data_IF_103176555318
#
_entry.id   IF_103176555318
#
_cell.length_a   1.000
_cell.length_b   1.000
_cell.length_c   1.000
_cell.angle_alpha   90.00
_cell.angle_beta   90.00
_cell.angle_gamma   90.00
#
_symmetry.space_group_name_H-M   'P 1'
#
loop_
_entity.id
_entity.type
_entity.pdbx_description
1 polymer ?
#
# COMPACT_ATOMS: atom_id res chain seq x y z
N UNK A 1 -5.26 -21.56 -46.21
CA UNK A 1 -4.53 -21.51 -45.06
C UNK A 1 -5.40 -20.14 -44.18
N UNK A 2 -5.69 -21.07 -43.06
CA UNK A 2 -6.34 -20.91 -41.59
C UNK A 2 -5.39 -20.27 -40.73
N UNK A 3 -5.39 -18.96 -40.15
CA UNK A 3 -4.54 -18.84 -39.65
C UNK A 3 -4.54 -19.50 -38.35
N UNK A 4 -3.20 -19.78 -37.32
CA UNK A 4 -3.34 -20.50 -36.42
C UNK A 4 -3.97 -20.44 -35.00
N UNK A 5 -4.20 -18.91 -35.02
CA UNK A 5 -4.94 -18.61 -33.47
C UNK A 5 -6.15 -18.61 -34.07
N UNK A 6 -7.14 -19.06 -35.68
CA UNK A 6 -8.20 -18.99 -35.58
C UNK A 6 -8.26 -20.89 -34.99
N UNK A 7 -7.65 -21.30 -35.60
CA UNK A 7 -7.44 -23.07 -34.88
C UNK A 7 -7.54 -23.48 -33.63
N UNK A 8 -6.80 -22.22 -32.49
CA UNK A 8 -7.20 -22.74 -31.54
C UNK A 8 -8.43 -21.97 -30.61
N UNK A 9 -8.53 -20.75 -31.61
CA UNK A 9 -9.80 -20.30 -31.01
C UNK A 9 -9.42 -18.66 -30.12
N UNK A 10 -9.93 -17.81 -30.02
CA UNK A 10 -9.68 -16.39 -29.19
C UNK A 10 -9.75 -16.88 -27.94
N UNK A 11 -10.53 -17.69 -27.26
CA UNK A 11 -11.12 -17.64 -25.75
C UNK A 11 -10.01 -18.83 -25.17
N UNK A 12 -9.24 -19.92 -25.98
CA UNK A 12 -8.38 -20.36 -25.48
C UNK A 12 -7.33 -19.80 -25.72
N UNK A 13 -6.89 -19.00 -26.95
CA UNK A 13 -5.56 -18.35 -26.78
C UNK A 13 -5.56 -17.24 -25.90
N UNK A 14 -6.63 -16.58 -24.70
CA UNK A 14 -6.37 -15.89 -24.18
C UNK A 14 -6.86 -16.25 -22.89
N UNK A 15 -7.25 -17.66 -22.38
CA UNK A 15 -6.78 -18.67 -20.96
C UNK A 15 -5.13 -19.14 -21.21
N UNK A 16 -4.65 -19.31 -22.32
CA UNK A 16 -3.71 -19.52 -22.60
C UNK A 16 -2.51 -18.66 -22.24
N UNK A 17 -2.95 -17.67 -22.37
CA UNK A 17 -1.69 -16.41 -22.48
C UNK A 17 -1.90 -15.99 -20.98
N UNK A 18 -3.05 -16.07 -20.22
CA UNK A 18 -3.22 -15.72 -19.09
C UNK A 18 -2.32 -16.88 -17.70
N UNK A 19 -2.17 -18.23 -18.25
CA UNK A 19 -1.53 -18.72 -17.41
C UNK A 19 -0.13 -18.80 -17.67
N UNK A 20 0.26 -18.54 -19.18
CA UNK A 20 1.12 -18.06 -19.31
C UNK A 20 2.29 -17.07 -18.42
N UNK A 21 1.40 -15.98 -18.29
CA UNK A 21 1.98 -14.31 -17.46
C UNK A 21 1.97 -14.43 -16.47
N UNK A 22 0.94 -15.17 -15.97
CA UNK A 22 0.58 -15.76 -14.29
C UNK A 22 2.27 -16.67 -14.09
N UNK A 23 1.86 -17.71 -14.64
CA UNK A 23 3.55 -18.49 -14.32
C UNK A 23 4.79 -17.94 -14.35
N UNK A 24 5.01 -17.05 -15.36
CA UNK A 24 6.09 -16.18 -15.04
C UNK A 24 6.39 -14.76 -14.48
N UNK A 25 5.31 -13.70 -14.24
CA UNK A 25 5.08 -12.84 -13.16
C UNK A 25 5.13 -13.74 -11.49
N UNK A 26 4.39 -14.35 -11.09
CA UNK A 26 4.48 -15.56 -10.00
C UNK A 26 5.97 -15.64 -9.58
N UNK A 27 6.82 -16.16 -10.70
CA UNK A 27 8.27 -16.61 -10.90
C UNK A 27 9.59 -14.97 -11.09
N UNK A 28 8.31 -13.87 -11.02
CA UNK A 28 9.81 -12.73 -10.98
C UNK A 28 10.30 -13.12 -12.26
N UNK A 29 9.69 -13.40 -13.26
CA UNK A 29 10.45 -13.36 -14.53
C UNK A 29 9.60 -12.40 -15.55
N UNK A 30 10.40 -11.43 -16.49
CA UNK A 30 10.16 -10.44 -17.08
C UNK A 30 10.52 -10.92 -18.23
N UNK A 31 12.03 -11.87 -18.81
CA UNK A 31 12.30 -12.81 -19.79
C UNK A 31 11.91 -14.33 -19.52
N UNK A 32 11.89 -14.33 -20.60
CA UNK A 32 12.24 -15.74 -20.57
C UNK A 32 12.37 -17.24 -22.43
N UNK A 33 12.97 -17.68 -22.18
CA UNK A 33 13.29 -18.06 -22.87
C UNK A 33 12.46 -18.65 -24.06
N UNK A 34 12.81 -18.90 -25.33
CA UNK A 34 11.91 -19.62 -26.45
C UNK A 34 11.44 -21.09 -25.87
N UNK A 35 12.65 -21.96 -25.38
CA UNK A 35 12.16 -23.44 -25.15
C UNK A 35 11.29 -22.96 -23.93
N UNK A 36 11.32 -22.25 -23.14
CA UNK A 36 10.65 -22.11 -22.02
C UNK A 36 8.95 -22.07 -22.55
N UNK A 37 8.47 -21.02 -23.50
CA UNK A 37 7.44 -20.35 -23.77
C UNK A 37 6.79 -21.92 -24.17
N UNK A 38 7.55 -22.32 -25.37
CA UNK A 38 6.95 -23.92 -26.05
C UNK A 38 6.76 -24.62 -25.02
N UNK A 39 7.24 -24.88 -24.12
CA UNK A 39 7.10 -26.17 -23.29
C UNK A 39 5.43 -25.53 -22.25
N UNK A 40 5.20 -24.18 -22.23
CA UNK A 40 4.21 -23.96 -21.50
C UNK A 40 3.20 -24.02 -22.80
N UNK A 41 3.00 -23.59 -23.61
CA UNK A 41 2.29 -23.53 -24.73
C UNK A 41 1.57 -25.54 -24.93
N UNK A 42 2.92 -26.17 -24.73
CA UNK A 42 2.66 -27.74 -25.34
C UNK A 42 1.94 -28.38 -24.11
N UNK A 43 2.62 -27.41 -22.47
CA UNK A 43 1.74 -28.08 -21.42
C UNK A 43 0.20 -27.67 -21.45
N UNK A 44 -0.37 -26.42 -21.83
CA UNK A 44 -1.42 -26.01 -21.86
C UNK A 44 -2.10 -26.75 -23.04
N UNK A 45 -1.78 -27.30 -24.24
CA UNK A 45 -2.20 -27.79 -25.45
C UNK A 45 -2.43 -29.44 -24.47
N UNK A 46 -2.02 -30.40 -23.82
CA UNK A 46 -1.82 -31.61 -23.57
C UNK A 46 -2.61 -31.39 -22.68
N UNK A 47 -2.94 -30.40 -21.22
CA UNK A 47 -4.31 -30.82 -20.35
C UNK A 47 -5.29 -30.13 -20.46
N UNK A 48 -5.48 -29.29 -22.19
CA UNK A 48 -6.82 -29.07 -21.71
C UNK A 48 -7.83 -29.83 -23.26
N UNK A 49 -8.79 -30.79 -22.83
CA UNK A 49 -9.39 -31.21 -24.04
C UNK A 49 -9.98 -30.97 -25.38
N UNK A 50 -10.41 -29.59 -24.45
CA UNK A 50 -11.02 -28.58 -25.88
C UNK A 50 -9.87 -28.08 -26.94
N UNK A 51 -8.12 -28.15 -26.62
CA UNK A 51 -7.45 -27.79 -27.41
C UNK A 51 -7.58 -28.74 -28.36
N UNK A 52 -7.63 -28.33 -29.73
CA UNK A 52 -7.04 -29.40 -31.19
C UNK A 52 -5.85 -29.48 -30.82
N UNK A 53 -5.53 -31.39 -30.93
CA UNK A 53 -4.58 -32.07 -31.05
C UNK A 53 -3.47 -31.83 -31.48
N UNK A 54 -3.89 -31.27 -32.70
CA UNK A 54 -2.54 -31.46 -33.65
C UNK A 54 -2.01 -29.79 -34.32
N UNK A 55 -2.14 -29.02 -33.32
CA UNK A 55 -1.32 -27.39 -33.20
C UNK A 55 0.06 -27.62 -33.13
N UNK A 56 1.19 -26.87 -33.39
CA UNK A 56 2.29 -27.24 -33.23
C UNK A 56 2.38 -25.96 -32.17
N UNK A 57 3.40 -25.64 -31.46
CA UNK A 57 3.13 -25.10 -30.22
C UNK A 57 4.65 -23.89 -31.11
N UNK A 58 5.69 -24.66 -31.93
CA UNK A 58 6.03 -23.14 -32.82
C UNK A 58 5.32 -22.57 -34.11
N UNK A 59 4.25 -23.19 -34.09
CA UNK A 59 3.22 -21.49 -34.83
C UNK A 59 2.02 -21.05 -34.26
N UNK A 60 1.82 -21.23 -32.95
CA UNK A 60 1.11 -20.34 -31.99
C UNK A 60 2.44 -19.51 -31.42
N UNK A 61 3.74 -19.86 -31.05
CA UNK A 61 4.09 -18.88 -30.56
C UNK A 61 4.71 -17.89 -31.95
N UNK A 62 4.77 -18.29 -33.20
CA UNK A 62 4.93 -17.00 -34.17
C UNK A 62 4.04 -16.31 -34.47
N UNK A 63 2.36 -16.46 -34.42
CA UNK A 63 1.39 -16.28 -34.40
C UNK A 63 0.97 -15.11 -33.55
N UNK A 64 1.51 -15.27 -32.07
CA UNK A 64 1.77 -14.72 -31.28
C UNK A 64 2.59 -13.32 -31.22
N UNK A 65 4.05 -14.16 -31.49
CA UNK A 65 5.36 -12.83 -31.41
C UNK A 65 4.72 -11.75 -32.74
N UNK A 66 4.58 -12.94 -34.25
CA UNK A 66 5.02 -12.22 -35.57
C UNK A 66 3.27 -11.12 -36.21
N UNK A 67 2.16 -11.96 -35.58
CA UNK A 67 1.06 -11.50 -36.05
C UNK A 67 0.46 -10.29 -35.05
N UNK A 68 0.59 -10.88 -33.55
CA UNK A 68 -0.34 -9.89 -33.02
C UNK A 68 0.58 -9.37 -32.24
N UNK A 69 1.72 -9.73 -32.01
CA UNK A 69 2.87 -8.47 -31.21
C UNK A 69 2.83 -8.80 -29.59
N UNK A 70 1.73 -9.96 -29.14
CA UNK A 70 1.48 -9.93 -27.69
C UNK A 70 3.03 -10.15 -26.71
N UNK A 71 3.79 -11.39 -27.85
CA UNK A 71 4.95 -11.74 -27.03
C UNK A 71 6.19 -11.06 -27.90
N UNK A 72 7.38 -10.17 -27.85
CA UNK A 72 8.10 -9.80 -28.38
C UNK A 72 9.77 -10.63 -27.94
N UNK A 73 10.13 -10.97 -29.26
CA UNK A 73 11.58 -11.30 -29.52
C UNK A 73 12.23 -9.90 -28.94
N UNK A 74 13.18 -10.13 -27.46
CA UNK A 74 14.07 -8.63 -26.99
C UNK A 74 15.55 -9.60 -27.60
N UNK A 75 15.99 -10.28 -27.84
CA UNK A 75 17.16 -11.15 -27.99
C UNK A 75 17.24 -12.36 -28.87
N UNK A 76 17.90 -12.81 -29.18
CA UNK A 76 17.82 -14.34 -30.00
C UNK A 76 17.23 -15.67 -28.95
N UNK A 77 15.91 -15.81 -29.22
CA UNK A 77 15.57 -17.23 -28.39
C UNK A 77 15.40 -16.52 -26.87
N UNK A 78 15.03 -14.59 -26.70
CA UNK A 78 14.72 -14.40 -25.35
C UNK A 78 13.55 -13.59 -25.70
N UNK A 79 12.23 -14.38 -25.05
CA UNK A 79 11.25 -13.28 -24.86
C UNK A 79 10.21 -12.75 -23.86
N UNK A 80 9.39 -11.72 -24.22
CA UNK A 80 9.05 -10.90 -23.04
C UNK A 80 7.60 -10.85 -23.61
N UNK A 81 6.62 -9.84 -22.43
CA UNK A 81 5.37 -9.56 -23.21
C UNK A 81 5.90 -7.99 -23.85
N UNK A 82 5.00 -7.36 -24.41
CA UNK A 82 5.47 -6.65 -25.13
C UNK A 82 5.08 -5.19 -24.73
N UNK A 83 4.75 -5.37 -23.21
CA UNK A 83 4.31 -4.56 -22.09
C UNK A 83 4.00 -5.22 -20.93
N UNK A 84 4.64 -4.53 -20.08
CA UNK A 84 4.20 -5.06 -18.17
C UNK A 84 3.05 -4.73 -18.26
N UNK A 85 2.46 -3.98 -18.37
CA UNK A 85 1.55 -3.72 -17.73
C UNK A 85 0.07 -4.97 -18.87
N UNK A 86 0.47 -5.28 -20.36
CA UNK A 86 -0.14 -6.68 -20.34
C UNK A 86 -0.17 -8.06 -19.58
N UNK A 87 0.73 -8.22 -19.29
CA UNK A 87 1.48 -9.32 -18.30
C UNK A 87 0.69 -9.48 -17.10
N UNK A 88 0.84 -8.25 -16.38
CA UNK A 88 -0.02 -7.77 -15.05
C UNK A 88 -1.64 -7.91 -15.33
N UNK A 89 -1.89 -7.70 -16.38
CA UNK A 89 -3.79 -7.70 -17.07
C UNK A 89 -3.47 -8.88 -17.28
N UNK A 90 -3.46 -9.97 -17.57
CA UNK A 90 -3.05 -11.61 -17.97
C UNK A 90 -2.95 -11.88 -16.91
N UNK A 91 -2.40 -11.72 -15.90
CA UNK A 91 -2.19 -12.38 -14.52
C UNK A 91 -3.41 -11.71 -13.77
N UNK A 92 -3.77 -11.66 -14.06
CA UNK A 92 -5.16 -10.66 -13.06
C UNK A 92 -6.16 -11.43 -13.50
N UNK A 93 -6.53 -11.66 -14.75
CA UNK A 93 -7.43 -12.45 -15.41
C UNK A 93 -7.06 -13.86 -14.95
N UNK A 94 -6.24 -14.24 -14.68
CA UNK A 94 -5.91 -15.65 -14.84
C UNK A 94 -5.77 -15.73 -12.80
N UNK A 95 -5.99 -14.82 -12.11
CA UNK A 95 -5.99 -14.96 -10.58
C UNK A 95 -7.76 -14.61 -10.53
N UNK A 96 -8.19 -14.01 -10.82
CA UNK A 96 -10.17 -13.47 -10.98
C UNK A 96 -10.82 -15.32 -11.96
N UNK A 97 -10.74 -15.80 -13.01
CA UNK A 97 -10.70 -16.77 -13.37
C UNK A 97 -10.52 -17.89 -12.60
N UNK A 98 -9.12 -18.54 -11.95
CA UNK A 98 -8.98 -19.40 -11.32
C UNK A 98 -9.47 -19.56 -10.00
N UNK A 99 -10.16 -18.44 -9.37
CA UNK A 99 -10.56 -18.24 -7.88
C UNK A 99 -9.57 -18.40 -7.07
N UNK A 100 -7.74 -17.17 -7.43
CA UNK A 100 -6.83 -17.37 -6.39
C UNK A 100 -6.92 -16.06 -6.43
N UNK A 101 -7.86 -15.49 -6.00
CA UNK A 101 -8.01 -14.14 -5.22
C UNK A 101 -8.06 -14.51 -3.56
N UNK A 102 -7.76 -15.09 -2.98
CA UNK A 102 -7.32 -15.42 -1.65
C UNK A 102 -6.34 -16.02 -1.36
N UNK A 103 -5.41 -16.45 -2.43
CA UNK A 103 -3.96 -16.98 -2.67
C UNK A 103 -3.44 -15.79 -2.86
N UNK A 104 -3.95 -14.66 -3.46
CA UNK A 104 -3.35 -13.13 -4.36
C UNK A 104 -2.92 -12.36 -2.88
N UNK A 105 -4.51 -12.44 -1.81
CA UNK A 105 -4.32 -11.25 -0.68
C UNK A 105 -3.38 -12.26 -0.05
N UNK A 106 -3.15 -13.40 0.83
CA UNK A 106 -2.97 -14.53 1.67
C UNK A 106 -0.83 -14.22 1.24
N UNK A 107 -0.65 -13.99 0.21
CA UNK A 107 0.23 -14.27 -0.52
C UNK A 107 1.07 -12.99 -0.46
N UNK A 108 0.48 -12.10 -1.71
CA UNK A 108 1.01 -11.06 -1.95
C UNK A 108 0.66 -9.65 -1.54
N UNK A 109 -0.07 -9.53 -0.46
CA UNK A 109 -0.67 -7.79 0.29
C UNK A 109 0.15 -7.07 0.37
N UNK A 110 1.38 -7.32 0.81
CA UNK A 110 2.51 -6.10 1.19
C UNK A 110 3.37 -6.32 -0.22
N UNK A 111 3.41 -7.26 -1.26
CA UNK A 111 4.51 -7.32 -2.02
C UNK A 111 4.25 -5.86 -3.43
N UNK A 112 5.02 -5.16 -3.08
CA UNK A 112 4.98 -4.23 -3.69
C UNK A 112 4.71 -4.47 -5.32
N UNK A 113 5.45 -5.34 -5.63
CA UNK A 113 5.35 -5.61 -7.11
C UNK A 113 4.13 -6.32 -7.83
N UNK A 114 2.88 -6.94 -7.12
CA UNK A 114 1.90 -6.82 -7.20
C UNK A 114 0.73 -5.77 -6.75
N UNK A 115 0.87 -4.72 -6.65
CA UNK A 115 0.34 -3.92 -6.45
C UNK A 115 -0.57 -3.81 -8.17
N UNK A 116 -0.25 -3.48 -9.02
CA UNK A 116 -0.74 -3.62 -10.29
C UNK A 116 -2.06 -4.55 -10.75
N UNK A 117 -1.54 -5.65 -10.02
CA UNK A 117 -2.25 -7.30 -10.43
C UNK A 117 -2.99 -6.82 -9.38
N UNK A 118 -3.90 -6.14 -8.41
CA UNK A 118 -4.52 -6.09 -6.97
C UNK A 118 -5.16 -4.93 -7.81
N UNK A 119 -4.91 -4.18 -8.44
CA UNK A 119 -6.01 -3.09 -9.18
C UNK A 119 -6.29 -3.83 -10.57
N UNK A 120 -5.58 -4.25 -11.26
CA UNK A 120 -6.76 -5.19 -11.84
C UNK A 120 -7.46 -5.90 -12.05
N UNK A 121 -7.12 -7.02 -10.86
CA UNK A 121 -8.01 -7.85 -10.15
C UNK A 121 -9.32 -7.46 -9.67
N UNK A 122 -9.26 -6.10 -9.26
CA UNK A 122 -10.30 -5.50 -8.32
C UNK A 122 -11.41 -4.72 -9.54
N UNK A 123 -10.56 -4.73 -10.72
CA UNK A 123 -11.18 -3.74 -12.15
C UNK A 123 -11.47 -5.38 -12.77
N UNK A 124 -10.96 -6.18 -12.91
CA UNK A 124 -11.52 -7.51 -13.88
C UNK A 124 -13.39 -8.16 -12.98
N UNK A 125 -13.22 -7.44 -11.73
CA UNK A 125 -14.39 -8.35 -10.65
C UNK A 125 -15.63 -8.06 -11.27
N UNK A 126 -16.28 -7.80 -12.91
CA UNK A 126 -17.43 -7.52 -12.87
C UNK A 126 -18.55 -7.73 -11.57
N UNK A 127 -18.62 -8.73 -10.85
CA UNK A 127 -19.55 -8.71 -9.90
C UNK A 127 -19.72 -7.59 -8.76
N UNK A 128 -18.26 -7.14 -8.83
CA UNK A 128 -17.92 -6.19 -7.52
C UNK A 128 -16.97 -6.57 -7.06
N UNK A 129 -15.75 -5.73 -6.09
CA UNK A 129 -14.75 -6.32 -5.56
C UNK A 129 -14.93 -6.05 -3.83
N UNK A 130 -16.52 -6.56 -3.37
CA UNK A 130 -16.40 -6.54 -1.98
C UNK A 130 -15.76 -7.46 -1.29
N UNK A 131 -15.80 -9.09 -1.73
CA UNK A 131 -15.10 -9.82 -1.32
C UNK A 131 -13.26 -9.73 -1.32
N UNK A 132 -13.01 -9.52 -2.71
CA UNK A 132 -11.41 -8.81 -2.20
C UNK A 132 -11.18 -7.91 -1.20
N UNK A 133 -12.05 -6.66 -1.08
CA UNK A 133 -11.80 -5.65 -0.02
C UNK A 133 -12.33 -5.99 1.27
N UNK A 134 -12.65 -7.03 1.38
CA UNK A 134 -12.95 -7.93 2.93
C UNK A 134 -11.73 -8.82 3.08
N UNK A 135 -11.37 -9.53 1.87
CA UNK A 135 -10.12 -10.41 2.13
C UNK A 135 -9.24 -9.25 2.79
N UNK A 136 -8.85 -7.91 2.03
CA UNK A 136 -7.39 -7.33 2.33
C UNK A 136 -8.03 -6.67 3.96
N UNK A 137 -8.98 -6.47 4.08
CA UNK A 137 -9.42 -6.06 5.67
C UNK A 137 -8.88 -6.98 6.21
N UNK A 138 -9.38 -8.20 6.16
CA UNK A 138 -8.98 -9.13 7.33
C UNK A 138 -7.54 -9.57 7.37
N UNK A 139 -7.10 -9.40 6.44
CA UNK A 139 -5.49 -10.39 5.64
C UNK A 139 -4.58 -8.85 7.03
N UNK A 140 -4.59 -7.60 6.87
CA UNK A 140 -4.15 -6.30 6.96
C UNK A 140 -4.38 -6.32 8.26
N UNK A 141 -4.94 -6.96 9.06
CA UNK A 141 -5.11 -7.10 10.84
C UNK A 141 -4.07 -7.76 11.44
N UNK A 142 -3.24 -8.99 10.93
CA UNK A 142 -1.98 -9.81 10.66
C UNK A 142 -0.87 -9.06 11.42
N UNK A 143 -1.05 -7.77 10.47
CA UNK A 143 0.65 -6.62 11.16
C UNK A 143 0.35 -6.09 12.39
N UNK A 144 -0.90 -6.06 13.24
CA UNK A 144 -1.10 -5.45 14.54
C UNK A 144 -1.15 -5.92 15.55
N UNK A 145 0.45 -6.98 15.49
CA UNK A 145 0.31 -7.95 16.59
C UNK A 145 1.13 -7.86 17.96
N UNK A 146 1.82 -6.72 17.95
CA UNK A 146 2.05 -6.15 19.58
C UNK A 146 1.01 -5.04 20.14
N UNK A 147 1.15 -4.89 21.71
CA UNK A 147 0.47 -4.20 22.42
C UNK A 147 0.81 -2.73 22.01
N UNK A 148 2.09 -2.86 21.54
CA UNK A 148 2.88 -1.52 21.18
C UNK A 148 1.85 -0.91 20.03
N UNK A 149 2.25 -1.65 18.73
CA UNK A 149 1.28 -1.24 17.73
C UNK A 149 -0.42 -1.15 18.20
N UNK A 150 -1.00 -2.08 19.07
CA UNK A 150 -2.04 -2.05 19.17
C UNK A 150 -2.63 -0.34 20.01
N UNK A 151 -1.67 -0.40 21.01
CA UNK A 151 -1.49 0.91 22.06
C UNK A 151 -1.81 2.87 21.13
N UNK A 152 -0.53 2.28 19.79
CA UNK A 152 -0.56 3.43 18.84
C UNK A 152 -1.66 3.72 18.30
N UNK A 153 -2.21 2.79 17.76
CA UNK A 153 -3.93 2.50 16.87
C UNK A 153 -5.04 3.53 17.80
N UNK A 154 -4.78 2.76 19.27
CA UNK A 154 -6.09 3.16 19.58
C UNK A 154 -5.64 4.34 20.35
N UNK A 155 -4.38 5.38 20.42
CA UNK A 155 -4.07 6.52 20.68
C UNK A 155 -4.59 7.05 19.49
N UNK A 156 -4.20 6.81 18.31
CA UNK A 156 -4.82 7.55 17.10
C UNK A 156 -6.32 8.21 16.95
N UNK A 157 -6.76 6.81 17.23
CA UNK A 157 -8.46 6.80 17.77
C UNK A 157 -8.82 7.77 18.80
N UNK A 158 -8.19 7.84 19.78
CA UNK A 158 -8.45 8.55 21.04
C UNK A 158 -8.85 9.97 20.93
N UNK A 159 -6.91 10.43 20.51
CA UNK A 159 -6.72 11.65 20.63
C UNK A 159 -7.59 12.88 19.35
N UNK A 160 -8.65 11.88 18.18
CA UNK A 160 -8.60 12.33 16.44
C UNK A 160 -10.37 12.21 16.96
N UNK A 161 -10.88 11.49 17.42
CA UNK A 161 -12.68 10.89 17.37
C UNK A 161 -13.30 12.28 17.94
N UNK A 162 -14.13 12.87 17.87
CA UNK A 162 -15.16 13.76 17.88
C UNK A 162 -14.20 15.22 17.44
N UNK A 163 -12.83 15.10 16.59
CA UNK A 163 -12.50 16.15 16.14
C UNK A 163 -12.96 17.36 15.24
N UNK A 164 -12.62 18.89 15.43
CA UNK A 164 -13.97 19.25 14.43
C UNK A 164 -13.47 19.98 13.12
N UNK A 165 -12.17 19.23 12.56
CA UNK A 165 -11.77 19.41 11.40
C UNK A 165 -12.54 18.74 10.32
N UNK A 166 -12.88 18.85 9.17
CA UNK A 166 -13.69 18.68 8.15
C UNK A 166 -12.51 17.57 7.24
N UNK A 167 -12.18 16.33 8.06
CA UNK A 167 -11.86 15.34 7.38
C UNK A 167 -12.85 13.86 7.97
N UNK A 168 -12.28 12.93 7.08
CA UNK A 168 -12.75 11.72 7.15
C UNK A 168 -12.13 11.22 8.28
N UNK A 169 -12.45 10.11 9.40
CA UNK A 169 -12.20 9.60 10.65
C UNK A 169 -10.69 8.77 10.47
N UNK A 170 -10.80 7.93 9.56
CA UNK A 170 -9.41 7.38 8.73
C UNK A 170 -8.09 8.17 8.56
N UNK A 171 -8.48 9.33 8.12
CA UNK A 171 -7.79 10.36 7.24
C UNK A 171 -6.98 11.03 8.70
N UNK A 172 -7.45 11.57 9.57
CA UNK A 172 -7.50 12.21 11.43
C UNK A 172 -6.46 10.98 11.68
N UNK A 173 -7.07 9.83 11.86
CA UNK A 173 -6.17 8.29 12.44
C UNK A 173 -4.66 8.61 11.55
N UNK A 174 -5.09 8.53 10.15
CA UNK A 174 -3.66 8.58 9.48
C UNK A 174 -2.37 9.44 9.93
N UNK A 175 -2.77 10.62 10.25
CA UNK A 175 -1.92 11.77 9.97
C UNK A 175 -1.37 11.15 11.87
N UNK A 176 -2.84 11.09 12.80
CA UNK A 176 -1.66 10.91 14.11
C UNK A 176 -0.96 9.77 14.17
N UNK A 177 -0.87 8.67 13.39
CA UNK A 177 0.17 7.83 13.59
C UNK A 177 1.41 8.23 12.56
N UNK A 178 0.96 8.65 11.48
CA UNK A 178 2.20 9.26 10.92
C UNK A 178 3.14 10.38 11.51
N UNK A 179 2.34 11.34 12.57
CA UNK A 179 3.30 12.12 13.55
C UNK A 179 4.00 10.92 14.28
N UNK A 180 3.93 10.21 14.78
CA UNK A 180 4.29 9.35 15.68
C UNK A 180 4.91 8.56 14.63
N UNK A 181 5.17 8.39 13.60
CA UNK A 181 5.97 7.10 12.95
C UNK A 181 7.01 8.31 12.08
N UNK A 182 6.55 9.44 12.14
CA UNK A 182 7.70 10.42 11.22
C UNK A 182 8.94 10.64 12.19
N UNK A 183 8.82 10.56 13.52
CA UNK A 183 10.01 9.69 14.48
C UNK A 183 11.32 8.42 14.18
N UNK A 184 10.09 7.79 13.25
CA UNK A 184 10.98 6.15 13.09
C UNK A 184 11.33 6.45 11.45
N UNK A 185 10.74 7.59 11.16
CA UNK A 185 11.15 7.09 9.16
C UNK A 185 11.61 8.45 8.53
N UNK A 186 12.58 7.86 8.05
CA UNK A 186 13.60 8.32 7.28
C UNK A 186 12.61 7.64 5.79
N UNK A 187 11.67 7.31 5.86
CA UNK A 187 10.47 7.06 4.89
C UNK A 187 9.33 7.84 4.21
N UNK A 188 9.32 8.49 3.17
CA UNK A 188 8.43 9.42 2.34
C UNK A 188 7.45 8.82 2.26
N UNK A 189 7.26 7.41 2.47
CA UNK A 189 5.96 6.71 1.62
C UNK A 189 4.75 6.88 2.98
N UNK A 190 5.30 6.72 3.73
CA UNK A 190 4.11 7.30 4.97
C UNK A 190 3.11 8.63 5.24
N UNK A 191 4.08 9.25 4.69
CA UNK A 191 3.49 10.71 4.24
C UNK A 191 2.24 10.16 2.93
N UNK A 192 2.66 9.94 2.33
CA UNK A 192 2.34 9.22 0.62
C UNK A 192 1.22 9.17 1.14
N UNK A 193 0.87 7.99 1.85
CA UNK A 193 -0.26 7.18 2.15
C UNK A 193 -1.26 7.86 3.18
N UNK A 194 -0.72 8.82 3.64
CA UNK A 194 -1.57 9.16 5.05
C UNK A 194 -2.22 10.16 3.99
N UNK A 195 -1.98 10.99 2.94
CA UNK A 195 -2.24 11.78 2.09
C UNK A 195 -3.70 10.41 1.17
N UNK A 196 -3.36 9.95 0.97
CA UNK A 196 -4.70 8.90 0.34
C UNK A 196 -5.92 8.87 1.13
N UNK A 197 -5.48 8.53 1.98
CA UNK A 197 -6.22 8.26 3.74
C UNK A 197 -7.63 9.79 3.85
N UNK A 198 -6.74 10.96 4.06
CA UNK A 198 -7.11 12.40 4.17
C UNK A 198 -7.85 12.65 3.16
N UNK A 199 -7.54 12.13 1.76
CA UNK A 199 -8.61 12.54 0.73
C UNK A 199 -8.20 14.29 0.61
N UNK A 200 -7.31 15.01 0.91
CA UNK A 200 -7.01 16.10 0.87
C UNK A 200 -5.65 16.62 0.86
N UNK A 201 -5.62 17.69 0.08
CA UNK A 201 -4.52 18.54 -0.91
C UNK A 201 -3.99 19.13 0.36
N UNK A 202 -4.46 19.59 1.01
CA UNK A 202 -4.06 20.75 1.76
C UNK A 202 -3.43 20.03 3.20
N UNK A 203 -3.64 18.38 3.72
CA UNK A 203 -3.30 17.73 4.45
C UNK A 203 -1.42 17.22 3.92
N UNK A 204 -1.30 16.68 2.51
CA UNK A 204 -0.70 16.51 2.15
C UNK A 204 0.69 17.53 2.07
N UNK A 205 0.49 19.10 2.11
CA UNK A 205 1.27 20.24 1.97
C UNK A 205 1.78 20.31 3.69
N UNK A 206 1.16 20.24 4.20
CA UNK A 206 0.96 20.49 5.78
C UNK A 206 1.93 19.25 6.26
N UNK A 207 1.74 18.07 5.60
CA UNK A 207 2.71 16.96 6.20
C UNK A 207 3.99 17.22 5.47
N UNK A 208 3.98 17.04 4.36
CA UNK A 208 4.95 17.58 3.70
C UNK A 208 6.32 18.52 4.44
N UNK A 209 5.64 19.53 4.33
CA UNK A 209 6.48 20.81 5.36
C UNK A 209 6.70 20.78 6.83
N UNK A 210 5.84 19.74 7.38
CA UNK A 210 6.16 19.08 8.77
C UNK A 210 7.21 17.49 8.54
N UNK A 211 7.53 17.14 7.66
CA UNK A 211 9.22 16.72 7.33
C UNK A 211 9.04 15.99 8.41
N UNK A 212 9.82 14.25 7.81
CA UNK A 212 9.98 13.36 8.68
C UNK A 212 11.23 13.76 9.96
N UNK A 213 11.14 14.66 10.38
CA UNK A 213 12.15 15.68 11.29
C UNK A 213 11.45 16.56 12.66
N UNK A 214 9.76 16.26 11.93
CA UNK A 214 8.95 17.73 12.68
C UNK A 214 9.62 17.73 14.26
N UNK A 215 9.56 16.64 14.86
CA UNK A 215 10.06 17.32 16.81
C UNK A 215 11.78 16.70 16.68
N UNK A 216 12.73 16.91 15.59
CA UNK A 216 13.97 16.82 15.77
C UNK A 216 14.64 18.11 14.67
N UNK A 217 13.45 19.35 14.19
CA UNK A 217 13.80 20.53 13.61
C UNK A 217 13.92 21.29 14.19
N UNK A 218 14.42 22.81 13.95
CA UNK A 218 14.50 24.28 14.11
C UNK A 218 12.73 25.03 13.96
N UNK A 219 12.23 23.95 13.46
CA UNK A 219 10.98 24.18 12.57
C UNK A 219 9.85 23.13 13.57
N UNK A 220 10.00 22.56 14.18
CA UNK A 220 8.98 21.74 14.79
C UNK A 220 7.90 22.25 15.66
N UNK A 221 7.95 22.90 16.13
CA UNK A 221 7.03 24.25 16.48
C UNK A 221 5.88 24.54 15.80
N UNK A 222 6.51 25.61 14.39
CA UNK A 222 5.83 25.47 13.57
C UNK A 222 5.47 24.65 12.72
N UNK A 223 5.76 23.77 12.74
CA UNK A 223 4.97 22.36 12.09
C UNK A 223 4.08 21.75 12.72
N UNK A 224 3.88 22.14 14.61
CA UNK A 224 3.31 21.55 15.11
C UNK A 224 1.97 22.73 15.40
N UNK A 225 1.96 24.01 15.20
CA UNK A 225 1.01 24.97 14.57
C UNK A 225 -0.02 24.81 13.63
N UNK A 226 0.70 24.33 12.28
CA UNK A 226 0.54 24.26 11.55
C UNK A 226 -0.92 23.16 11.17
N UNK A 227 -0.34 21.62 12.23
CA UNK A 227 -0.68 20.55 12.03
C UNK A 227 -2.16 20.87 13.34
N UNK A 228 -2.36 22.23 14.28
CA UNK A 228 -3.08 22.31 15.02
C UNK A 228 -4.38 22.72 13.97
N UNK A 229 -3.93 23.81 13.16
CA UNK A 229 -5.20 24.35 12.02
C UNK A 229 -5.68 23.64 11.34
N UNK A 230 -5.50 22.27 10.88
CA UNK A 230 -6.15 21.11 10.51
C UNK A 230 -7.08 20.89 11.26
N UNK A 231 -7.34 20.87 12.72
CA UNK A 231 -8.86 20.62 13.98
C UNK A 231 -8.91 18.90 14.16
N UNK A 232 -7.87 18.24 13.72
CA UNK A 232 -7.64 16.65 13.04
C UNK A 232 -7.57 16.15 14.94
N UNK A 233 -7.07 16.85 15.72
CA UNK A 233 -7.53 16.51 17.20
C UNK A 233 -8.28 16.96 18.14
N UNK A 234 -8.52 15.90 18.89
CA UNK A 234 -9.82 16.82 19.84
C UNK A 234 -9.20 17.28 21.17
N UNK A 235 -10.00 17.83 21.96
CA UNK A 235 -9.63 18.75 22.73
C UNK A 235 -8.97 17.93 23.85
N UNK A 236 -8.17 16.75 24.32
CA UNK A 236 -7.57 15.70 24.82
C UNK A 236 -6.29 16.29 24.35
N UNK A 237 -5.80 16.95 23.46
CA UNK A 237 -4.70 17.74 22.87
C UNK A 237 -4.59 19.13 23.15
N UNK A 238 -3.92 19.37 24.19
CA UNK A 238 -4.51 21.31 24.44
C UNK A 238 -2.75 21.69 23.57
N UNK A 239 -3.16 21.96 22.84
CA UNK A 239 -2.12 22.97 21.57
C UNK A 239 -1.91 24.51 22.37
N UNK A 240 -2.57 25.11 22.97
CA UNK A 240 -2.78 26.49 23.79
C UNK A 240 -1.71 26.20 24.91
N UNK A 241 -1.35 25.05 25.13
CA UNK A 241 -0.66 24.84 26.40
C UNK A 241 0.58 24.31 25.95
N UNK A 242 0.63 23.23 24.95
CA UNK A 242 1.82 22.60 24.54
C UNK A 242 2.85 23.81 23.58
N UNK A 243 2.21 24.54 22.66
CA UNK A 243 2.85 25.27 21.73
C UNK A 243 3.77 26.32 22.82
N UNK A 244 3.02 27.20 23.98
CA UNK A 244 4.00 28.20 24.13
C UNK A 244 5.28 27.39 25.38
N UNK A 245 4.75 25.81 25.71
CA UNK A 245 5.84 25.64 26.56
C UNK A 245 6.71 25.09 25.82
N UNK A 246 6.93 24.67 24.47
CA UNK A 246 7.99 24.75 23.49
C UNK A 246 8.65 25.77 23.18
N UNK A 247 7.90 27.03 22.82
CA UNK A 247 8.64 28.00 22.53
C UNK A 247 9.53 28.57 23.74
N UNK A 248 9.01 28.30 24.63
CA UNK A 248 9.98 28.37 26.09
C UNK A 248 11.09 28.15 26.40
N UNK A 249 11.19 26.49 25.64
CA UNK A 249 12.53 25.70 25.74
C UNK A 249 13.24 26.17 24.73
N UNK A 250 12.52 26.24 23.78
CA UNK A 250 13.40 26.93 22.27
C UNK A 250 13.96 28.28 22.37
N UNK A 251 13.24 29.07 23.35
CA UNK A 251 14.16 30.16 23.91
C UNK A 251 15.56 30.20 25.08
N UNK A 252 15.29 29.03 25.54
CA UNK A 252 16.60 28.31 26.18
C UNK A 252 17.45 28.71 25.40
N UNK A 253 17.91 27.97 24.09
CA UNK A 253 19.08 27.13 23.61
C UNK A 253 19.19 28.36 22.60
N UNK A 254 19.47 29.39 22.52
CA UNK A 254 19.91 30.93 21.97
C UNK A 254 21.27 30.93 21.44
N UNK A 255 22.37 30.44 21.80
CA UNK A 255 23.40 30.06 21.50
C UNK A 255 24.43 28.38 21.17
N UNK A 256 24.12 28.15 20.39
CA UNK A 256 25.57 27.23 19.62
C UNK A 256 26.42 27.43 19.94
N UNK A 257 26.81 27.74 21.23
CA UNK A 257 28.38 27.64 21.63
C UNK A 257 28.10 27.37 23.16
N UNK A 258 26.69 26.82 23.52
CA UNK A 258 26.32 25.84 24.56
C UNK A 258 27.10 24.29 24.87
N UNK A 259 27.72 23.93 26.15
CA UNK A 259 28.14 22.41 25.93
C UNK A 259 27.08 21.38 25.65
N UNK A 260 27.55 20.45 24.63
CA UNK A 260 27.05 19.33 24.27
C UNK A 260 26.29 18.66 25.50
N UNK A 261 26.14 18.55 26.61
CA UNK A 261 25.25 18.48 27.30
C UNK A 261 24.08 18.89 27.74
N UNK A 262 24.64 20.72 27.41
CA UNK A 262 23.57 21.21 27.43
C UNK A 262 22.25 20.98 26.79
N UNK A 263 22.92 20.63 25.59
CA UNK A 263 21.95 20.67 23.71
C UNK A 263 21.18 18.97 24.43
N UNK A 264 22.05 17.88 25.21
CA UNK A 264 21.16 17.16 25.16
C UNK A 264 20.48 16.86 26.25
N UNK A 265 20.32 17.69 26.96
CA UNK A 265 19.53 17.90 28.35
C UNK A 265 18.20 18.40 27.69
N UNK A 266 18.55 20.11 26.65
CA UNK A 266 17.36 20.04 26.34
C UNK A 266 16.76 19.44 25.36
N UNK A 267 17.01 18.50 24.08
CA UNK A 267 16.34 17.89 23.52
C UNK A 267 15.71 16.58 24.09
N UNK A 268 16.41 15.96 25.28
CA UNK A 268 15.51 15.44 26.12
C UNK A 268 14.06 16.05 26.81
N UNK A 269 14.31 17.19 27.27
CA UNK A 269 12.96 17.89 28.06
C UNK A 269 12.02 18.30 26.47
N UNK A 270 12.54 18.85 25.84
CA UNK A 270 11.88 18.89 24.19
C UNK A 270 10.79 17.69 23.81
N UNK A 271 11.27 16.39 24.16
CA UNK A 271 10.89 15.42 23.71
C UNK A 271 10.03 15.23 24.88
N UNK A 272 10.00 15.03 26.17
CA UNK A 272 9.43 14.23 27.07
C UNK A 272 8.21 15.55 27.00
N UNK A 273 8.56 16.83 26.38
CA UNK A 273 7.01 17.60 26.46
C UNK A 273 6.22 17.57 25.62
N UNK A 274 6.65 17.31 24.41
CA UNK A 274 6.02 16.69 23.08
C UNK A 274 5.12 15.32 23.15
N UNK A 275 5.99 14.43 24.14
CA UNK A 275 5.27 12.95 24.34
C UNK A 275 4.14 13.41 25.16
N UNK A 276 4.49 14.24 26.35
CA UNK A 276 3.25 14.58 27.46
C UNK A 276 2.13 15.36 26.43
N UNK A 277 2.57 16.25 25.91
CA UNK A 277 1.65 17.20 25.08
C UNK A 277 0.94 16.66 24.08
N UNK A 278 1.21 15.47 23.43
CA UNK A 278 0.62 14.45 22.88
C UNK A 278 -0.01 13.70 23.29
N UNK A 279 -0.41 13.54 24.47
CA UNK A 279 -0.71 11.55 25.46
C UNK A 279 0.06 10.90 25.02
N UNK A 280 1.54 10.91 24.47
CA UNK A 280 2.31 9.31 23.94
C UNK A 280 2.71 9.45 25.31
N UNK A 281 3.14 7.70 25.33
CA UNK A 281 4.43 7.13 26.50
C UNK A 281 5.56 6.87 25.53
N UNK A 282 6.48 6.85 26.12
CA UNK A 282 7.77 6.38 25.30
C UNK A 282 7.66 5.04 24.65
N UNK A 283 7.17 4.61 25.40
CA UNK A 283 6.57 2.62 24.80
C UNK A 283 6.16 2.95 23.24
N UNK A 284 5.24 3.55 23.27
CA UNK A 284 4.45 3.70 21.87
C UNK A 284 4.96 4.21 21.09
N UNK A 285 6.17 5.14 21.05
CA UNK A 285 7.15 6.04 20.40
C UNK A 285 8.44 4.99 19.89
N UNK A 286 8.94 4.11 20.75
CA UNK A 286 10.03 3.57 20.83
C UNK A 286 9.38 1.90 20.12
N UNK A 287 9.27 2.02 19.06
CA UNK A 287 9.16 0.68 18.19
C UNK A 287 10.19 -0.20 17.60
N UNK A 288 10.29 -1.35 18.14
CA UNK A 288 11.64 -2.56 17.20
C UNK A 288 11.34 -2.16 15.95
N UNK A 289 12.87 -2.58 15.35
CA UNK A 289 12.59 -2.81 13.97
C UNK A 289 11.51 -3.14 12.99
N UNK A 290 11.29 -4.71 13.47
CA UNK A 290 10.17 -5.59 13.17
C UNK A 290 8.58 -4.43 13.26
N UNK A 291 8.73 -3.91 14.89
CA UNK A 291 7.14 -3.40 14.92
C UNK A 291 7.05 -2.25 13.97
N UNK A 292 8.28 -1.50 13.31
CA UNK A 292 8.22 -0.42 12.16
C UNK A 292 7.78 -1.16 10.72
N UNK A 293 8.71 -1.80 10.57
CA UNK A 293 8.38 -3.12 9.22
C UNK A 293 6.40 -3.48 9.21
N UNK A 294 5.84 -3.82 10.23
CA UNK A 294 4.91 -4.79 10.59
C UNK A 294 4.02 -3.13 10.03
N UNK A 295 4.30 -1.89 10.68
CA UNK A 295 3.76 -0.57 11.19
C UNK A 295 3.42 -0.28 9.30
N UNK A 296 4.78 -0.19 8.70
CA UNK A 296 4.98 -0.20 7.16
C UNK A 296 3.99 -0.78 6.18
N UNK A 297 3.95 -2.20 6.80
CA UNK A 297 2.81 -2.79 5.96
C UNK A 297 1.56 -2.77 6.24
N UNK A 298 1.38 -2.82 7.43
CA UNK A 298 -0.22 -2.35 7.64
C UNK A 298 -0.83 -1.34 6.68
N UNK A 299 -0.07 0.13 6.77
CA UNK A 299 -0.43 1.50 6.37
C UNK A 299 -0.53 1.06 4.88
N UNK A 300 0.76 0.20 4.43
CA UNK A 300 0.72 0.28 2.81
C UNK A 300 -0.49 -0.45 2.32
N UNK A 301 -0.76 -1.92 3.10
CA UNK A 301 -2.08 -2.55 2.15
C UNK A 301 -3.59 -1.49 2.76
N UNK A 302 -3.56 -1.00 3.48
CA UNK A 302 -4.88 -0.49 4.49
C UNK A 302 -4.94 0.78 3.10
N UNK A 303 -3.47 1.19 2.40
CA UNK A 303 -3.18 2.23 1.29
C UNK A 303 -3.70 1.30 -0.23
N UNK A 304 -3.55 -0.10 -0.27
CA UNK A 304 -3.86 -0.64 -1.29
C UNK A 304 -5.19 -0.63 -1.12
N UNK A 305 -6.03 -0.86 -0.51
CA UNK A 305 -7.33 -1.25 -0.31
C UNK A 305 -8.04 -0.47 -0.63
N UNK A 306 -8.09 0.95 -0.59
CA UNK A 306 -8.58 2.51 -0.86
C UNK A 306 -8.17 2.21 -2.64
N UNK A 307 -6.94 2.31 -3.05
CA UNK A 307 -6.66 2.20 -4.38
C UNK A 307 -7.62 0.83 -5.28
N UNK A 308 -7.59 -0.62 -4.37
CA UNK A 308 -8.23 -1.29 -4.90
C UNK A 308 -9.65 -0.95 -5.43
N UNK A 309 -10.49 -0.42 -4.23
CA UNK A 309 -11.70 0.65 -4.52
C UNK A 309 -12.08 1.67 -5.54
N UNK A 310 -10.78 2.37 -5.79
CA UNK A 310 -10.90 3.49 -6.73
C UNK A 310 -10.71 2.30 -8.01
N UNK A 311 -10.10 1.33 -8.10
CA UNK A 311 -9.88 0.65 -9.71
C UNK A 311 -11.08 0.02 -9.95
N UNK A 312 -11.83 -0.46 -8.66
CA UNK A 312 -13.14 -1.59 -9.00
C UNK A 312 -13.67 -1.08 -9.91
N UNK A 313 -14.47 -1.79 -10.80
CA UNK A 313 -16.12 -1.18 -11.49
C UNK A 313 -16.94 -1.26 -10.24
N UNK A 314 -17.44 -1.76 -9.20
CA UNK A 314 -18.35 -1.60 -8.56
C UNK A 314 -17.84 -2.37 -7.21
N UNK A 315 -18.24 -1.43 -6.29
CA UNK A 315 -18.16 -1.86 -4.77
C UNK A 315 -19.49 -1.50 -4.14
N UNK A 316 -19.88 -2.25 -3.15
CA UNK A 316 -21.18 -2.38 -2.28
C UNK A 316 -21.00 -1.08 -1.80
N UNK A 317 -21.75 0.22 -1.49
CA UNK A 317 -22.00 1.07 -0.90
C UNK A 317 -21.25 1.24 1.12
N UNK A 318 -22.56 -0.24 1.27
CA UNK A 318 -22.33 -0.22 2.87
C UNK A 318 -20.90 -0.76 3.58
N UNK A 319 -21.00 -1.58 2.19
CA UNK A 319 -19.23 -2.30 2.25
C UNK A 319 -18.27 -1.40 2.44
N UNK A 320 -18.25 -0.83 1.52
CA UNK A 320 -17.23 0.49 1.37
C UNK A 320 -16.86 1.23 3.09
N UNK A 321 -18.34 1.68 3.44
CA UNK A 321 -18.46 2.77 4.33
C UNK A 321 -18.25 1.43 5.58
N UNK A 322 -18.15 0.60 5.52
CA UNK A 322 -18.02 -0.51 6.94
C UNK A 322 -16.56 -0.41 6.97
N UNK A 323 -15.80 -0.63 5.92
CA UNK A 323 -14.41 -1.27 5.69
C UNK A 323 -13.40 0.33 6.44
N UNK A 324 -14.07 1.44 5.69
CA UNK A 324 -13.73 2.26 5.69
C UNK A 324 -13.34 3.01 7.37
N UNK A 325 -14.69 3.25 7.80
CA UNK A 325 -14.74 3.10 9.40
C UNK A 325 -13.89 2.19 9.96
N UNK A 326 -13.80 1.11 10.18
CA UNK A 326 -12.76 0.13 10.55
C UNK A 326 -11.40 0.40 10.72
N UNK A 327 -10.61 0.57 8.92
CA UNK A 327 -9.50 1.27 8.50
C UNK A 327 -8.63 1.64 10.12
N UNK A 328 -7.16 1.28 10.05
CA UNK A 328 -6.75 1.90 10.90
C UNK A 328 -7.27 2.16 12.79
N UNK A 329 -8.13 1.01 12.87
CA UNK A 329 -8.68 0.97 13.98
C UNK A 329 -7.86 -0.67 14.78
N UNK A 330 -7.58 -1.00 16.06
CA UNK A 330 -7.46 -2.37 16.47
C UNK A 330 -9.18 -3.27 16.23
N UNK A 331 -8.43 -4.31 15.53
CA UNK A 331 -9.91 -5.36 15.93
C UNK A 331 -10.66 -5.36 17.48
N UNK A 332 -11.47 -5.43 17.80
CA UNK A 332 -11.83 -5.65 18.86
C UNK A 332 -12.48 -7.47 18.22
N UNK A 333 -11.98 -8.31 18.99
CA UNK A 333 -11.98 -9.54 18.94
C UNK A 333 -13.85 -9.78 19.75
#
# INVERSE_FOLDING_TARGET
>A
YEPVYRQLGIDLEKIMLAEIAYDNFAADKLFFSQQEVLNQIQKFLSNNDNAPKNLDPGKILDAITIEQGILVERARDVFSFSHLTLQEYLTAQYIYDNRLVEKLVTEHLTDKRWKEVFLLVAGVMRGGADDLLLLMEKEVQKYINTPKLQALLNWAEAVTVGSQGDYKPVGKRAVAIALVNANALVNANALVNANAFANANALAFALVNANANAFANANAIYNIGEIEKLQIFNQKLNFTVLLPQLETLEAKISDDKQPEEVHLAFAKKFIETLLNGFNLTPEMVNLSEEEIKDLDKYLYANYLIIQCKEAALSVSKQIWETIETRMLLVKNN
#
